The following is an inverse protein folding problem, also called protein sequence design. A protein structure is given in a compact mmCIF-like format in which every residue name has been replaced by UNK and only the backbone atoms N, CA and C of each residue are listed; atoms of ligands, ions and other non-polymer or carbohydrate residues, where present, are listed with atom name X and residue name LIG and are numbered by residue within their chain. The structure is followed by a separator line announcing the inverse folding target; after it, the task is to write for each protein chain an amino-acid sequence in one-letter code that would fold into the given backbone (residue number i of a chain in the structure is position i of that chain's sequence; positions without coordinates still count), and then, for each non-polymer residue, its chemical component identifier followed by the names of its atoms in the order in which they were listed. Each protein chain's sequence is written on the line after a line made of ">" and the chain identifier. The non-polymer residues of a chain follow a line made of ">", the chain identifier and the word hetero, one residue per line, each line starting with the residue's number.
data_IF_626810022583
#
_entry.id   IF_626810022583
#
_cell.length_a   1.000
_cell.length_b   1.000
_cell.length_c   1.000
_cell.angle_alpha   90.00
_cell.angle_beta   90.00
_cell.angle_gamma   90.00
#
_symmetry.space_group_name_H-M   'P 1'
#
loop_
_entity.id
_entity.type
_entity.pdbx_description
1 polymer ?
#
# COMPACT_ATOMS: atom_id res chain seq x y z
N UNK A 1 30.67 -29.46 -5.29
CA UNK A 1 31.95 -28.08 -6.25
C UNK A 1 31.28 -27.11 -7.03
N UNK A 2 30.75 -27.36 -7.44
CA UNK A 2 30.20 -26.70 -8.75
C UNK A 2 28.95 -25.71 -8.58
N UNK A 3 28.13 -26.23 -7.37
CA UNK A 3 26.94 -25.63 -6.54
C UNK A 3 27.81 -24.24 -5.44
N UNK A 4 28.65 -24.67 -5.18
CA UNK A 4 29.03 -23.84 -4.20
C UNK A 4 30.07 -22.48 -4.89
N UNK A 5 30.34 -22.91 -6.06
CA UNK A 5 31.24 -22.05 -6.62
C UNK A 5 30.27 -20.95 -7.04
N UNK A 6 28.87 -21.53 -7.45
CA UNK A 6 27.65 -20.48 -7.71
C UNK A 6 27.32 -19.61 -6.95
N UNK A 7 27.35 -20.18 -5.40
CA UNK A 7 26.54 -19.08 -4.17
C UNK A 7 27.80 -18.53 -3.97
N UNK A 8 28.89 -18.45 -4.19
CA UNK A 8 30.18 -17.59 -4.13
C UNK A 8 30.24 -16.45 -5.00
N UNK A 9 29.75 -17.04 -6.10
CA UNK A 9 29.84 -15.44 -7.22
C UNK A 9 28.96 -14.66 -7.17
N UNK A 10 27.35 -15.25 -6.49
CA UNK A 10 26.53 -14.66 -5.84
C UNK A 10 26.89 -13.87 -4.78
N UNK A 11 27.19 -14.20 -3.87
CA UNK A 11 27.45 -13.58 -2.72
C UNK A 11 28.44 -12.44 -2.42
N UNK A 12 29.53 -12.52 -3.10
CA UNK A 12 31.06 -12.05 -3.40
C UNK A 12 30.43 -10.42 -3.90
N UNK A 13 30.00 -9.99 -5.13
CA UNK A 13 29.18 -8.67 -5.26
C UNK A 13 28.27 -8.56 -3.95
N UNK A 14 27.40 -9.29 -3.86
CA UNK A 14 26.42 -8.39 -2.33
C UNK A 14 27.98 -7.98 -1.20
N UNK A 15 28.38 -9.07 -1.07
CA UNK A 15 29.44 -8.95 0.31
C UNK A 15 30.57 -7.54 -0.18
N UNK A 16 30.87 -6.91 -1.40
CA UNK A 16 32.02 -6.24 -1.77
C UNK A 16 31.15 -4.30 -1.58
N UNK A 17 29.74 -4.69 -1.97
CA UNK A 17 28.64 -3.61 -1.90
C UNK A 17 28.48 -3.21 -1.23
N UNK A 18 28.37 -4.08 0.38
CA UNK A 18 28.51 -4.06 2.02
C UNK A 18 28.93 -2.71 2.51
N UNK A 19 30.17 -2.51 2.08
CA UNK A 19 31.31 -1.56 3.25
C UNK A 19 31.06 -0.26 1.92
N UNK A 20 30.35 -0.31 1.25
CA UNK A 20 29.75 1.39 0.53
C UNK A 20 28.95 1.52 1.25
N UNK A 21 27.82 1.00 1.92
CA UNK A 21 26.61 1.26 2.60
C UNK A 21 27.17 1.35 4.06
N UNK A 22 27.98 0.53 4.40
CA UNK A 22 28.86 0.56 6.19
C UNK A 22 29.55 1.30 5.95
N UNK A 23 29.95 2.79 5.41
CA UNK A 23 30.56 3.63 5.64
C UNK A 23 29.92 4.49 6.79
N UNK A 24 30.13 4.93 8.07
CA UNK A 24 29.94 6.22 8.33
C UNK A 24 30.20 7.61 7.60
N UNK A 25 29.28 7.70 7.02
CA UNK A 25 29.33 9.02 6.46
C UNK A 25 27.99 10.01 7.22
N UNK A 26 28.65 10.76 7.99
CA UNK A 26 28.05 11.78 8.55
C UNK A 26 27.45 12.77 7.41
N UNK A 27 27.19 12.28 6.67
CA UNK A 27 26.27 13.13 5.44
C UNK A 27 24.91 12.85 5.71
N UNK A 28 24.18 13.90 6.05
CA UNK A 28 22.68 13.95 6.14
C UNK A 28 21.92 13.40 4.73
N UNK A 29 22.32 12.24 4.23
CA UNK A 29 20.78 11.96 3.39
C UNK A 29 19.70 12.31 3.98
N UNK A 30 18.81 13.35 5.16
CA UNK A 30 17.84 12.78 4.97
C UNK A 30 16.34 13.14 3.95
N UNK A 31 16.02 12.29 3.84
CA UNK A 31 14.86 12.42 3.23
C UNK A 31 13.76 14.40 2.79
N UNK A 32 13.12 14.52 2.22
CA UNK A 32 12.61 15.64 1.58
C UNK A 32 12.29 16.66 2.69
N UNK A 33 11.27 15.97 3.65
CA UNK A 33 10.86 16.90 4.80
C UNK A 33 11.72 16.83 6.05
N UNK A 34 12.55 15.61 6.24
CA UNK A 34 13.76 15.68 7.29
C UNK A 34 14.91 16.32 6.72
N UNK A 35 15.15 17.19 5.82
CA UNK A 35 16.00 18.38 5.31
C UNK A 35 15.25 19.41 6.04
N UNK A 36 13.97 19.54 5.35
CA UNK A 36 13.39 21.02 5.16
C UNK A 36 13.27 21.59 7.16
N UNK A 37 12.97 20.22 8.11
CA UNK A 37 12.37 20.54 9.27
C UNK A 37 13.75 20.16 10.52
N UNK A 38 14.69 19.66 9.70
CA UNK A 38 15.59 18.96 10.48
C UNK A 38 15.41 18.19 11.42
N UNK A 39 14.43 17.59 11.08
CA UNK A 39 13.69 16.11 12.20
C UNK A 39 14.30 14.65 11.63
N UNK A 40 14.31 13.67 12.28
CA UNK A 40 14.43 12.36 12.22
C UNK A 40 13.63 11.37 11.65
N UNK A 41 13.81 10.56 10.87
CA UNK A 41 12.95 9.66 10.13
C UNK A 41 12.22 9.30 10.77
N UNK A 42 12.21 9.03 12.27
CA UNK A 42 11.45 8.13 12.84
C UNK A 42 10.37 9.16 13.75
N UNK A 43 10.32 10.94 13.68
CA UNK A 43 9.64 11.29 13.96
C UNK A 43 8.03 11.38 13.20
N UNK A 44 8.44 10.40 11.98
CA UNK A 44 7.09 10.69 11.18
C UNK A 44 6.68 9.27 11.04
N UNK A 45 7.87 7.88 11.14
CA UNK A 45 7.53 6.81 10.48
C UNK A 45 7.93 6.02 11.91
N UNK A 46 7.48 5.25 11.90
CA UNK A 46 7.39 3.76 12.99
C UNK A 46 8.64 3.45 12.40
N UNK A 47 8.56 2.56 11.49
CA UNK A 47 9.75 1.64 10.46
C UNK A 47 9.13 2.07 8.89
N UNK A 48 9.74 3.02 8.49
CA UNK A 48 10.16 3.13 6.88
C UNK A 48 9.51 2.45 6.19
N UNK A 49 8.44 2.22 5.04
CA UNK A 49 7.87 3.65 5.08
C UNK A 49 6.68 3.98 6.06
N UNK A 50 6.23 2.90 7.02
CA UNK A 50 5.27 3.36 7.72
C UNK A 50 4.80 4.15 8.81
N UNK A 51 4.31 5.31 8.30
CA UNK A 51 3.75 6.45 8.69
C UNK A 51 3.21 5.68 10.24
N UNK A 52 3.87 7.26 11.68
CA UNK A 52 3.31 6.93 12.55
C UNK A 52 1.84 8.45 12.76
N UNK A 53 1.52 8.46 13.73
CA UNK A 53 0.05 9.34 13.73
C UNK A 53 0.63 10.53 13.88
N UNK A 54 2.01 11.09 13.94
CA UNK A 54 2.58 12.90 13.41
C UNK A 54 2.88 12.98 12.40
N UNK A 55 3.61 11.44 11.05
CA UNK A 55 3.23 11.41 10.15
C UNK A 55 2.13 11.60 9.24
N UNK A 56 1.23 10.87 10.17
CA UNK A 56 -0.26 10.50 8.81
C UNK A 56 -0.68 12.03 8.99
N UNK A 57 -0.71 12.95 10.42
CA UNK A 57 -1.53 14.01 10.71
C UNK A 57 -0.72 15.21 9.55
N UNK A 58 0.85 15.49 9.74
CA UNK A 58 1.49 15.82 8.53
C UNK A 58 1.18 15.88 6.89
N UNK A 59 1.11 14.62 6.53
CA UNK A 59 0.62 14.82 5.20
C UNK A 59 -0.39 15.02 5.13
N UNK A 60 -1.78 15.13 6.11
CA UNK A 60 -2.95 15.28 5.87
C UNK A 60 -2.70 16.81 6.08
N UNK A 61 -1.94 17.48 6.58
CA UNK A 61 -1.79 19.24 6.59
C UNK A 61 -0.88 19.65 5.44
N UNK A 62 -1.20 18.97 4.73
CA UNK A 62 0.10 19.36 3.29
C UNK A 62 1.08 19.40 3.57
N UNK A 63 1.90 18.82 4.15
CA UNK A 63 3.23 18.90 4.30
C UNK A 63 3.82 19.92 5.04
N UNK A 64 3.05 20.38 6.04
CA UNK A 64 3.35 21.28 7.21
C UNK A 64 2.96 20.94 8.43
N UNK A 65 4.17 21.75 9.41
CA UNK A 65 3.31 21.59 10.93
C UNK A 65 2.20 22.23 11.01
N UNK A 66 1.27 22.17 12.01
CA UNK A 66 -0.04 22.75 12.49
C UNK A 66 0.06 24.01 12.99
N UNK A 67 -0.36 24.89 12.11
CA UNK A 67 -0.02 26.66 12.48
C UNK A 67 0.84 27.07 11.46
N UNK A 68 1.54 26.16 10.71
CA UNK A 68 2.72 26.82 9.53
C UNK A 68 1.78 27.34 8.32
N UNK A 69 2.01 28.37 8.05
CA UNK A 69 1.47 28.51 6.49
C UNK A 69 3.19 28.67 5.42
N UNK A 70 2.35 27.65 4.27
CA UNK A 70 3.27 27.51 3.52
C UNK A 70 4.10 28.35 3.14
N UNK A 71 5.37 28.26 2.19
CA UNK A 71 6.67 29.18 1.37
C UNK A 71 6.80 28.18 -0.24
N UNK A 72 6.93 29.28 -0.79
CA UNK A 72 7.47 29.01 -1.99
C UNK A 72 8.70 27.80 -1.98
N UNK A 73 8.57 27.12 -2.99
CA UNK A 73 10.00 25.72 -2.59
C UNK A 73 11.00 26.71 -3.56
N UNK A 74 10.87 27.69 -4.00
CA UNK A 74 12.15 28.58 -4.53
C UNK A 74 12.43 29.43 -3.34
N UNK A 75 11.75 29.31 -2.32
CA UNK A 75 12.26 30.38 -1.26
C UNK A 75 13.05 29.36 -0.12
N UNK A 76 13.14 28.02 -0.45
CA UNK A 76 13.34 26.58 0.38
C UNK A 76 14.98 26.40 0.43
N UNK A 77 16.09 26.16 1.04
CA UNK A 77 17.32 26.21 0.26
C UNK A 77 17.61 24.88 -0.24
N UNK A 78 16.50 23.85 0.04
CA UNK A 78 16.84 22.68 -0.49
C UNK A 78 15.69 22.43 -1.47
N UNK A 79 15.62 21.93 -2.52
CA UNK A 79 15.09 21.20 -3.90
C UNK A 79 13.96 20.22 -3.00
N UNK A 80 12.45 20.32 -3.38
CA UNK A 80 11.88 19.05 -2.73
C UNK A 80 11.69 17.71 -3.30
N UNK A 81 13.01 17.05 -3.62
CA UNK A 81 13.46 15.74 -4.05
C UNK A 81 13.43 14.97 -3.26
N UNK A 82 13.10 13.63 -3.35
CA UNK A 82 13.54 12.30 -3.09
C UNK A 82 13.48 11.50 -3.84
N UNK A 83 14.47 10.32 -3.58
CA UNK A 83 14.57 9.04 -4.49
C UNK A 83 14.31 7.69 -3.79
N UNK A 84 13.65 6.87 -4.20
CA UNK A 84 13.18 5.81 -3.55
C UNK A 84 13.36 4.56 -4.45
N UNK A 85 13.93 3.41 -4.03
CA UNK A 85 14.53 2.41 -4.72
C UNK A 85 14.89 1.40 -4.18
N UNK A 86 14.10 -0.19 -4.44
CA UNK A 86 14.61 -1.19 -3.97
C UNK A 86 14.81 -1.98 -5.50
N UNK A 87 15.63 -2.64 -4.52
CA UNK A 87 16.60 -4.04 -5.56
C UNK A 87 16.77 -5.19 -4.68
N UNK A 88 16.48 -6.02 -5.29
CA UNK A 88 16.37 -8.01 -4.74
C UNK A 88 16.54 -9.10 -5.23
N UNK A 89 16.81 -9.92 -4.81
CA UNK A 89 16.62 -11.19 -5.35
C UNK A 89 15.23 -11.83 -4.95
N UNK A 90 14.33 -12.34 -5.95
CA UNK A 90 12.56 -13.04 -5.54
C UNK A 90 13.18 -14.57 -5.42
N UNK A 91 12.61 -15.65 -4.83
CA UNK A 91 12.32 -17.01 -5.53
C UNK A 91 10.88 -17.13 -5.10
N UNK A 92 9.94 -17.57 -6.37
CA UNK A 92 8.65 -17.77 -6.58
C UNK A 92 8.31 -19.21 -6.64
N UNK A 93 7.89 -20.06 -5.53
CA UNK A 93 7.24 -21.40 -5.43
C UNK A 93 5.88 -21.69 -5.83
N UNK A 94 4.97 -21.88 -6.61
CA UNK A 94 3.50 -22.08 -6.79
C UNK A 94 3.29 -23.92 -7.27
N UNK A 95 2.33 -24.13 -6.18
CA UNK A 95 2.08 -24.91 -6.10
C UNK A 95 0.75 -25.29 -6.67
N UNK A 96 -0.19 -25.90 -7.56
CA UNK A 96 -1.44 -25.89 -8.24
C UNK A 96 -2.00 -27.30 -8.21
N UNK A 97 -2.72 -27.59 -7.96
CA UNK A 97 -3.64 -28.80 -7.84
C UNK A 97 -4.42 -29.17 -9.08
N UNK A 98 -4.49 -30.33 -9.85
CA UNK A 98 -4.71 -30.63 -10.95
C UNK A 98 -6.77 -30.98 -10.27
N UNK A 99 -6.86 -30.18 -11.68
CA UNK A 99 -8.52 -30.11 -11.77
C UNK A 99 -8.94 -31.69 -11.79
N UNK A 100 -8.36 -32.88 -12.31
CA UNK A 100 -8.91 -33.99 -12.72
C UNK A 100 -8.46 -35.10 -11.69
N UNK A 101 -7.59 -34.69 -10.10
CA UNK A 101 -7.52 -35.73 -8.81
C UNK A 101 -6.18 -36.02 -9.54
N UNK A 102 -4.93 -35.51 -10.35
CA UNK A 102 -3.68 -36.00 -10.65
C UNK A 102 -2.52 -35.65 -10.04
N UNK A 103 -1.19 -35.77 -10.42
CA UNK A 103 -0.80 -35.23 -9.35
C UNK A 103 -0.58 -33.76 -9.35
N UNK A 104 0.10 -32.63 -7.49
CA UNK A 104 0.07 -31.17 -8.33
C UNK A 104 1.18 -31.03 -8.98
N UNK A 105 1.07 -30.05 -9.42
CA UNK A 105 2.67 -29.37 -10.37
C UNK A 105 2.82 -28.24 -9.40
N UNK A 106 4.58 -28.23 -9.91
CA UNK A 106 4.88 -27.40 -9.13
C UNK A 106 5.99 -26.36 -9.92
N UNK A 107 5.97 -25.04 -9.81
CA UNK A 107 6.41 -24.05 -10.94
C UNK A 107 7.63 -23.56 -9.79
N UNK A 108 8.55 -23.09 -10.05
CA UNK A 108 9.47 -22.39 -9.27
C UNK A 108 10.44 -21.38 -9.93
N UNK A 109 10.25 -20.89 -10.04
CA UNK A 109 11.24 -19.46 -10.75
C UNK A 109 11.87 -18.38 -9.68
N UNK A 110 13.07 -17.92 -10.41
CA UNK A 110 14.26 -17.24 -9.19
C UNK A 110 14.46 -15.94 -10.12
N UNK A 111 14.37 -14.63 -10.01
CA UNK A 111 14.98 -13.78 -10.75
C UNK A 111 15.59 -12.13 -9.83
N UNK A 112 16.27 -11.25 -10.43
CA UNK A 112 16.46 -10.24 -9.79
C UNK A 112 15.23 -9.50 -9.79
N UNK A 113 15.01 -9.14 -8.77
CA UNK A 113 13.23 -8.36 -8.56
C UNK A 113 14.10 -6.67 -8.81
N UNK A 114 13.47 -6.02 -8.84
CA UNK A 114 14.11 -4.38 -8.45
C UNK A 114 11.72 -3.96 -9.10
N UNK A 115 11.20 -3.55 -7.53
CA UNK A 115 10.16 -3.57 -7.23
C UNK A 115 9.51 -1.62 -8.12
N UNK A 116 10.54 -1.03 -7.72
CA UNK A 116 10.44 0.15 -8.23
C UNK A 116 11.95 1.46 -8.16
N UNK A 117 11.75 2.08 -9.02
CA UNK A 117 12.88 3.61 -8.94
C UNK A 117 12.08 4.85 -9.26
N UNK A 118 11.71 5.32 -7.75
CA UNK A 118 10.52 6.30 -7.70
C UNK A 118 11.26 7.65 -7.37
N UNK A 119 10.59 8.59 -8.21
CA UNK A 119 10.94 10.62 -7.30
C UNK A 119 9.43 10.67 -7.10
N UNK A 120 9.76 11.35 -5.85
CA UNK A 120 8.98 11.83 -4.79
C UNK A 120 9.02 13.36 -4.93
N UNK A 121 8.28 14.20 -5.04
CA UNK A 121 8.58 15.27 -5.40
C UNK A 121 7.17 16.15 -4.17
N UNK A 122 7.28 16.70 -3.28
CA UNK A 122 5.88 17.03 -2.51
C UNK A 122 6.34 18.96 -1.73
N UNK A 123 5.59 19.50 -1.27
CA UNK A 123 5.84 20.48 -0.60
C UNK A 123 4.49 21.55 -0.89
N UNK A 124 4.74 22.84 -0.36
CA UNK A 124 3.85 24.01 -0.94
C UNK A 124 4.53 24.82 -1.78
N UNK A 125 3.18 25.59 -2.07
CA UNK A 125 3.52 26.43 -3.52
C UNK A 125 3.11 27.77 -3.19
N UNK A 126 3.84 28.23 -1.93
CA UNK A 126 3.39 29.39 -1.04
C UNK A 126 1.93 29.27 -0.20
N UNK A 127 1.32 30.13 0.75
CA UNK A 127 1.00 30.16 1.92
C UNK A 127 0.10 29.15 1.92
N UNK A 128 -1.24 28.54 1.15
CA UNK A 128 -2.07 27.83 0.93
C UNK A 128 -1.98 26.54 0.19
N UNK A 129 -1.45 26.40 -0.65
CA UNK A 129 -0.89 25.48 -1.64
C UNK A 129 0.04 24.18 -1.51
N UNK A 130 -0.85 22.82 -1.43
CA UNK A 130 0.33 22.60 -1.23
C UNK A 130 0.11 21.15 -2.94
N UNK A 131 1.71 20.53 -2.73
CA UNK A 131 1.37 19.85 -4.05
C UNK A 131 2.48 18.55 -3.61
N UNK A 132 1.60 17.30 -4.73
CA UNK A 132 2.16 16.26 -4.71
C UNK A 132 2.81 16.10 -6.06
N UNK A 133 3.62 14.76 -6.27
CA UNK A 133 4.20 14.55 -7.51
C UNK A 133 5.41 13.50 -7.14
N UNK A 134 4.67 12.19 -7.83
CA UNK A 134 5.37 10.62 -7.93
C UNK A 134 5.36 10.21 -8.72
N UNK A 135 6.90 9.11 -9.22
CA UNK A 135 6.37 9.01 -10.39
C UNK A 135 7.29 7.49 -10.16
N UNK A 136 6.92 6.21 -11.19
CA UNK A 136 8.35 5.33 -11.12
C UNK A 136 9.08 5.57 -12.44
N UNK A 137 10.27 5.79 -12.02
CA UNK A 137 11.49 5.44 -13.54
C UNK A 137 11.39 4.27 -14.13
N UNK A 138 11.51 2.95 -13.01
CA UNK A 138 11.68 1.61 -13.27
C UNK A 138 10.70 0.82 -12.43
N UNK A 139 10.02 -0.02 -12.82
CA UNK A 139 8.87 -0.65 -12.07
C UNK A 139 7.54 -1.60 -12.55
N UNK A 140 6.71 -1.91 -12.14
CA UNK A 140 5.92 -2.63 -12.59
C UNK A 140 5.28 -2.00 -13.57
N UNK A 141 4.55 -1.75 -15.23
CA UNK A 141 4.05 -1.32 -16.19
C UNK A 141 4.91 -0.22 -16.62
N UNK A 142 6.20 0.07 -16.57
CA UNK A 142 7.03 0.27 -17.24
C UNK A 142 7.75 1.81 -17.12
N UNK A 143 8.33 2.57 -17.70
CA UNK A 143 9.15 3.63 -17.14
C UNK A 143 8.05 4.76 -17.29
N UNK A 144 7.68 5.32 -16.61
CA UNK A 144 6.30 6.64 -16.62
C UNK A 144 5.20 6.20 -16.21
N UNK A 145 5.13 5.23 -15.69
CA UNK A 145 4.05 4.26 -14.77
C UNK A 145 3.63 5.32 -13.40
N UNK A 146 2.36 5.59 -13.87
CA UNK A 146 1.41 7.31 -13.09
C UNK A 146 1.78 6.71 -11.80
N UNK A 147 2.28 7.27 -11.37
CA UNK A 147 2.05 7.82 -9.33
C UNK A 147 1.20 8.66 -9.09
N UNK A 148 1.53 9.46 -8.20
CA UNK A 148 0.24 10.74 -7.36
C UNK A 148 0.64 11.62 -7.76
N UNK A 149 -0.45 12.61 -8.33
CA UNK A 149 -0.05 13.74 -9.44
C UNK A 149 -1.38 14.54 -8.53
N UNK A 150 -1.19 15.66 -7.31
CA UNK A 150 -2.29 16.31 -6.88
C UNK A 150 -2.31 17.49 -6.72
N UNK A 151 -2.88 18.60 -6.24
CA UNK A 151 -2.75 19.96 -5.92
C UNK A 151 -3.49 20.07 -4.91
N UNK A 152 -3.40 20.69 -3.96
CA UNK A 152 -4.18 21.17 -2.22
C UNK A 152 -4.10 22.46 -2.25
N UNK A 153 -5.38 23.14 -2.17
CA UNK A 153 -5.62 24.23 -1.46
C UNK A 153 -6.24 24.22 -0.23
N UNK A 154 -5.15 24.63 0.64
CA UNK A 154 -4.81 24.42 2.58
C UNK A 154 -5.80 25.42 2.88
N UNK A 155 -6.35 25.32 4.22
CA UNK A 155 -6.98 26.18 5.24
C UNK A 155 -8.18 27.34 4.35
N UNK A 156 -8.79 26.31 3.43
CA UNK A 156 -9.82 26.73 2.99
C UNK A 156 -10.98 27.29 4.18
N UNK A 157 -11.13 26.72 5.00
CA UNK A 157 -11.89 26.78 6.64
C UNK A 157 -10.62 27.40 7.19
N UNK A 158 -11.34 28.04 8.79
CA UNK A 158 -10.13 28.23 10.02
C UNK A 158 -9.67 27.06 10.42
N UNK A 159 -8.20 27.09 10.36
CA UNK A 159 -7.67 26.49 11.17
C UNK A 159 -7.39 25.34 10.53
N UNK A 160 -7.06 24.75 8.79
CA UNK A 160 -6.98 23.71 8.70
C UNK A 160 -7.78 22.59 8.77
N UNK A 161 -8.88 23.40 9.22
CA UNK A 161 -10.23 22.45 9.04
C UNK A 161 -10.92 21.50 7.96
N UNK A 162 -10.30 22.74 6.49
CA UNK A 162 -10.75 22.28 5.43
C UNK A 162 -9.86 22.75 4.32
N UNK A 163 -9.50 21.67 3.56
CA UNK A 163 -8.78 21.77 2.45
C UNK A 163 -9.43 20.97 1.46
N UNK A 164 -9.09 21.85 0.06
CA UNK A 164 -9.52 21.30 -1.05
C UNK A 164 -8.86 20.07 -1.71
N UNK A 165 -8.56 18.94 -2.35
CA UNK A 165 -7.13 18.48 -2.80
C UNK A 165 -8.17 17.78 -4.28
N UNK A 166 -7.73 18.08 -5.59
CA UNK A 166 -7.77 17.70 -7.06
C UNK A 166 -6.40 17.12 -7.57
N UNK A 167 -6.74 15.83 -8.43
CA UNK A 167 -5.59 15.41 -9.06
C UNK A 167 -5.73 14.02 -9.12
N UNK A 168 -4.40 13.11 -9.73
CA UNK A 168 -4.73 12.20 -8.98
C UNK A 168 -4.14 11.65 -8.13
N UNK A 169 -4.71 10.93 -7.11
CA UNK A 169 -4.29 10.41 -5.73
C UNK A 169 -4.90 9.26 -5.26
N UNK A 170 -4.68 8.57 -3.97
CA UNK A 170 -4.87 6.94 -3.69
C UNK A 170 -5.86 7.72 -2.89
N UNK A 171 -7.16 7.27 -2.86
CA UNK A 171 -8.06 7.02 -1.61
C UNK A 171 -8.16 5.91 -0.33
N UNK A 172 -6.87 6.21 -0.01
CA UNK A 172 -6.59 5.25 1.09
C UNK A 172 -7.38 4.98 2.50
N UNK A 173 -7.17 4.19 2.84
CA UNK A 173 -7.64 3.97 4.17
C UNK A 173 -6.05 4.60 5.52
N UNK A 174 -6.12 4.85 5.82
CA UNK A 174 -5.19 4.93 6.80
C UNK A 174 -4.10 3.90 7.61
N UNK A 175 -3.35 3.88 7.39
CA UNK A 175 -2.68 2.63 7.77
C UNK A 175 -3.05 0.84 7.17
N UNK A 176 -3.87 1.04 6.14
CA UNK A 176 -3.98 -0.07 5.43
C UNK A 176 -3.93 0.50 3.89
N UNK A 177 -2.66 0.94 3.67
CA UNK A 177 -1.74 1.48 2.67
C UNK A 177 -0.96 0.46 1.96
N UNK A 178 -0.82 0.17 0.69
CA UNK A 178 -0.15 -0.59 0.14
C UNK A 178 1.23 0.17 -0.21
N UNK A 179 1.52 1.21 -0.27
CA UNK A 179 2.13 2.54 -0.44
C UNK A 179 3.19 2.22 0.75
N UNK A 180 2.59 2.14 1.76
CA UNK A 180 3.25 2.29 3.27
C UNK A 180 3.24 1.28 4.18
N UNK A 181 3.54 -0.20 3.65
CA UNK A 181 3.37 -1.61 4.28
C UNK A 181 5.01 -2.05 4.53
N UNK A 182 5.14 -2.62 5.58
CA UNK A 182 6.95 -3.22 5.93
C UNK A 182 7.22 -4.18 5.21
N UNK A 183 6.33 -4.82 4.86
CA UNK A 183 6.51 -6.16 3.67
C UNK A 183 6.54 -5.47 2.59
N UNK A 184 7.01 -6.61 1.17
CA UNK A 184 7.01 -6.28 -0.26
C UNK A 184 5.60 -6.63 -0.74
N UNK A 185 5.08 -8.00 -0.66
CA UNK A 185 3.33 -7.96 -1.28
C UNK A 185 2.71 -7.62 -0.52
N UNK A 186 1.70 -7.32 -1.19
CA UNK A 186 0.15 -6.22 -0.97
C UNK A 186 -0.52 -6.73 -0.05
N UNK A 187 -1.12 -5.98 0.43
CA UNK A 187 -2.41 -6.63 1.38
C UNK A 187 -3.61 -7.30 0.20
N UNK A 188 -3.97 -8.48 0.74
CA UNK A 188 -5.48 -8.82 0.04
C UNK A 188 -6.93 -8.24 0.50
N UNK A 189 -6.98 -7.84 1.54
CA UNK A 189 -7.97 -7.11 2.49
C UNK A 189 -7.85 -5.80 2.03
N UNK A 190 -7.18 -4.94 2.02
CA UNK A 190 -7.26 -3.25 1.49
C UNK A 190 -7.54 -3.21 0.51
N UNK A 191 -8.77 -2.09 -0.18
CA UNK A 191 -9.06 -2.04 -1.27
C UNK A 191 -8.52 -0.42 -1.01
N UNK A 192 -7.42 0.20 -2.25
CA UNK A 192 -7.00 1.09 -2.66
C UNK A 192 -8.59 1.63 -3.74
N UNK A 193 -9.04 2.98 -3.57
CA UNK A 193 -9.28 3.57 -4.67
C UNK A 193 -8.35 4.35 -5.01
N UNK A 194 -7.94 4.90 -6.17
CA UNK A 194 -6.78 5.06 -6.56
C UNK A 194 -7.27 5.98 -8.27
N UNK A 195 -7.23 7.19 -8.52
CA UNK A 195 -7.44 7.97 -9.77
C UNK A 195 -7.69 9.17 -9.73
N UNK A 196 -8.23 9.93 -10.43
CA UNK A 196 -8.11 11.65 -10.75
C UNK A 196 -9.69 11.38 -9.73
N UNK A 197 -9.63 12.89 -9.03
CA UNK A 197 -10.97 13.50 -8.49
C UNK A 197 -10.39 14.45 -7.21
N UNK A 198 -11.76 14.83 -6.83
CA UNK A 198 -11.59 15.87 -5.58
C UNK A 198 -11.82 15.41 -4.32
N UNK A 199 -10.93 15.68 -3.41
CA UNK A 199 -11.49 15.14 -1.98
C UNK A 199 -11.44 17.12 -1.38
N UNK A 200 -12.11 17.36 -0.40
CA UNK A 200 -12.55 17.61 0.73
C UNK A 200 -12.11 17.18 1.89
N UNK A 201 -11.03 17.53 2.56
CA UNK A 201 -10.36 16.72 3.58
C UNK A 201 -9.54 17.70 5.45
N UNK A 202 -9.71 17.30 5.88
CA UNK A 202 -9.14 18.05 7.36
C UNK A 202 -8.57 17.41 8.80
N UNK A 203 -8.60 18.69 9.40
CA UNK A 203 -8.13 18.08 10.63
C UNK A 203 -8.86 18.89 11.94
N UNK A 204 -9.46 18.65 12.45
CA UNK A 204 -9.90 19.73 13.98
C UNK A 204 -10.10 18.57 14.71
N UNK A 205 -9.53 18.90 16.26
CA UNK A 205 -9.98 18.54 17.28
C UNK A 205 -9.91 17.14 17.73
N UNK A 206 -8.80 16.63 17.16
CA UNK A 206 -8.09 15.32 16.94
C UNK A 206 -8.60 14.33 16.15
N UNK A 207 -9.84 14.79 15.28
CA UNK A 207 -10.51 14.15 14.11
C UNK A 207 -9.63 14.12 13.11
N UNK A 208 -9.30 13.78 11.89
CA UNK A 208 -9.06 13.35 10.65
C UNK A 208 -10.17 13.18 9.40
N UNK A 209 -10.39 13.60 8.84
CA UNK A 209 -11.43 13.45 7.94
C UNK A 209 -11.27 13.42 6.30
N UNK A 210 -11.62 12.78 5.27
CA UNK A 210 -12.03 12.92 3.74
C UNK A 210 -12.96 12.45 3.61
N UNK A 211 -13.62 13.78 2.35
CA UNK A 211 -14.80 12.89 1.69
C UNK A 211 -14.37 13.14 -0.17
N UNK A 212 -14.91 12.44 -0.48
CA UNK A 212 -14.38 12.66 -2.27
C UNK A 212 -15.03 11.64 -3.69
N UNK A 213 -14.78 12.43 -4.46
CA UNK A 213 -15.14 11.65 -5.77
C UNK A 213 -13.96 11.57 -6.62
N UNK A 214 -14.05 10.15 -6.91
CA UNK A 214 -13.04 9.82 -7.99
C UNK A 214 -13.45 8.79 -8.87
N UNK A 215 -12.58 8.83 -10.23
CA UNK A 215 -12.69 7.89 -11.21
C UNK A 215 -11.42 7.19 -10.99
N UNK A 216 -12.39 6.07 -10.30
CA UNK A 216 -11.26 4.82 -10.15
C UNK A 216 -11.35 3.87 -11.72
N UNK A 217 -10.15 3.60 -11.70
CA UNK A 217 -10.16 2.63 -12.99
C UNK A 217 -9.05 1.37 -12.73
N UNK A 218 -10.38 0.95 -11.76
CA UNK A 218 -9.84 -0.69 -11.30
C UNK A 218 -10.75 -1.98 -12.53
N UNK A 219 -11.44 -1.30 -13.56
CA UNK A 219 -12.20 -2.04 -14.34
C UNK A 219 -11.08 -2.53 -15.26
N UNK A 220 -10.09 -1.42 -15.84
CA UNK A 220 -9.57 -2.12 -16.94
C UNK A 220 -7.69 -2.68 -16.72
N UNK A 221 -7.29 -2.27 -15.76
CA UNK A 221 -6.03 -2.29 -15.20
C UNK A 221 -4.98 -1.60 -15.65
N UNK A 222 -5.44 -0.19 -16.98
CA UNK A 222 -5.37 0.45 -17.67
C UNK A 222 -4.95 1.55 -17.00
N UNK A 223 -3.84 2.17 -16.88
CA UNK A 223 -4.07 4.25 -16.38
C UNK A 223 -4.13 4.46 -17.79
N UNK A 224 -5.45 5.51 -17.36
CA UNK A 224 -5.92 6.14 -18.63
C UNK A 224 -7.31 6.17 -19.79
N UNK A 225 -8.34 4.74 -19.26
CA UNK A 225 -9.16 4.31 -19.69
C UNK A 225 -10.37 6.11 -19.56
N UNK A 226 -10.71 6.36 -20.88
CA UNK A 226 -11.27 7.81 -20.96
C UNK A 226 -12.39 7.60 -20.29
N UNK A 227 -13.13 6.87 -19.52
CA UNK A 227 -14.36 6.88 -19.34
C UNK A 227 -14.76 7.91 -18.68
N UNK A 228 -14.94 9.49 -19.10
CA UNK A 228 -15.47 10.53 -18.35
C UNK A 228 -16.62 10.45 -17.69
N UNK A 229 -17.50 9.15 -17.78
CA UNK A 229 -18.68 9.12 -17.86
C UNK A 229 -19.17 8.63 -15.90
N UNK A 230 -17.84 8.51 -15.09
CA UNK A 230 -18.14 7.76 -14.26
C UNK A 230 -17.57 8.95 -12.46
N UNK A 231 -18.23 9.94 -12.86
CA UNK A 231 -18.15 10.70 -11.28
C UNK A 231 -18.97 9.63 -10.17
N UNK A 232 -18.97 8.56 -10.21
CA UNK A 232 -20.26 7.77 -9.39
C UNK A 232 -19.81 7.22 -7.84
N UNK A 233 -17.88 7.33 -8.20
CA UNK A 233 -17.59 6.43 -7.27
C UNK A 233 -17.07 7.24 -6.24
N UNK A 234 -17.69 7.65 -5.12
CA UNK A 234 -17.64 8.14 -4.19
C UNK A 234 -16.77 7.54 -2.56
N UNK A 235 -16.27 8.16 -1.62
CA UNK A 235 -16.03 7.82 -0.24
C UNK A 235 -15.98 8.88 0.64
N UNK A 236 -16.22 8.54 2.18
CA UNK A 236 -16.15 9.25 3.07
C UNK A 236 -15.11 8.45 4.32
N UNK A 237 -13.92 8.66 4.33
CA UNK A 237 -12.91 8.17 6.01
C UNK A 237 -12.91 8.93 7.22
N UNK A 238 -12.85 8.97 7.97
CA UNK A 238 -13.18 9.19 9.42
C UNK A 238 -11.65 8.55 10.33
N UNK A 239 -10.84 9.07 10.85
CA UNK A 239 -9.54 8.60 11.73
C UNK A 239 -10.01 9.43 13.03
N UNK A 240 -9.80 8.71 14.27
CA UNK A 240 -9.84 9.47 15.52
C UNK A 240 -8.29 9.07 15.75
N UNK A 241 -7.62 10.13 16.46
CA UNK A 241 -7.02 10.06 17.52
C UNK A 241 -7.20 9.90 18.97
N UNK A 242 -6.85 9.01 19.87
CA UNK A 242 -6.97 8.13 21.17
C UNK A 242 -5.82 8.29 21.39
N UNK A 243 -4.87 9.48 22.38
CA UNK A 243 -3.78 9.32 23.01
C UNK A 243 -2.62 8.70 21.97
N UNK A 244 -2.76 9.22 20.94
CA UNK A 244 -1.06 8.21 20.14
C UNK A 244 -1.76 6.31 19.41
N UNK A 245 -3.39 6.42 19.96
CA UNK A 245 -3.90 5.26 19.12
C UNK A 245 -4.73 5.69 17.78
N UNK A 246 -4.24 5.64 16.84
CA UNK A 246 -5.37 5.57 16.12
C UNK A 246 -6.90 4.53 15.47
N UNK A 247 -8.06 4.89 15.30
CA UNK A 247 -9.02 4.14 14.64
C UNK A 247 -9.30 5.42 13.12
N UNK A 248 -9.24 4.27 12.51
CA UNK A 248 -10.20 4.43 10.96
C UNK A 248 -11.36 4.10 10.89
N UNK A 249 -12.30 4.48 10.20
CA UNK A 249 -13.38 3.77 8.73
C UNK A 249 -13.51 4.90 7.72
N UNK A 250 -13.93 3.48 6.52
CA UNK A 250 -14.50 4.05 5.46
C UNK A 250 -15.07 3.52 4.91
N UNK A 251 -15.97 4.29 4.78
CA UNK A 251 -17.61 3.77 3.38
C UNK A 251 -16.96 4.24 1.77
N UNK A 252 -16.67 3.35 0.94
CA UNK A 252 -17.11 3.87 0.18
C UNK A 252 -17.75 3.45 -1.50
N UNK A 253 -17.99 3.93 -2.34
CA UNK A 253 -19.04 3.25 -3.53
C UNK A 253 -18.06 3.37 -4.49
N UNK A 254 -18.11 2.21 -5.66
CA UNK A 254 -17.46 1.94 -6.75
C UNK A 254 -18.02 1.60 -7.88
N UNK A 255 -18.44 2.09 -9.03
CA UNK A 255 -19.30 1.55 -10.33
C UNK A 255 -18.37 1.15 -10.68
N UNK A 256 -18.35 -0.30 -11.09
CA UNK A 256 -17.66 -1.06 -12.04
C UNK A 256 -18.68 -1.37 -13.53
N UNK A 257 -17.73 -0.86 -14.45
CA UNK A 257 -18.14 -1.02 -15.76
C UNK A 257 -18.67 -2.97 -16.02
N UNK A 258 -19.40 -3.10 -16.55
CA UNK A 258 -19.87 -4.48 -17.04
C UNK A 258 -18.42 -5.09 -17.82
N UNK A 259 -18.05 -6.46 -17.35
CA UNK A 259 -17.59 -7.42 -17.39
C UNK A 259 -17.71 -7.53 -18.84
N UNK A 260 -19.13 -7.94 -18.75
CA UNK A 260 -19.73 -8.83 -20.29
C UNK A 260 -20.47 -7.78 -20.86
N UNK A 261 -19.79 -7.19 -22.15
CA UNK A 261 -20.65 -6.21 -23.12
C UNK A 261 -22.51 -6.35 -23.30
N UNK A 262 -23.03 -5.18 -22.73
CA UNK A 262 -24.36 -5.01 -23.06
C UNK A 262 -24.94 -5.35 -21.48
N UNK A 263 -24.22 -5.88 -20.41
CA UNK A 263 -25.03 -5.72 -18.83
C UNK A 263 -25.07 -4.52 -18.41
N UNK A 264 -25.70 -3.98 -17.71
CA UNK A 264 -25.47 -2.78 -16.73
C UNK A 264 -24.54 -3.14 -15.49
N UNK A 265 -23.79 -1.50 -15.23
CA UNK A 265 -22.81 -1.35 -14.37
C UNK A 265 -23.52 -1.84 -13.37
N UNK A 266 -22.58 -2.71 -12.18
CA UNK A 266 -22.53 -3.21 -11.24
C UNK A 266 -22.19 -2.01 -10.38
N UNK A 267 -22.56 -2.15 -9.20
CA UNK A 267 -22.54 -1.00 -8.05
C UNK A 267 -21.64 -2.21 -6.74
N UNK A 268 -20.68 -1.70 -6.41
CA UNK A 268 -19.75 -1.82 -5.50
C UNK A 268 -20.04 -0.62 -4.34
N UNK A 269 -20.45 -1.67 -3.17
CA UNK A 269 -19.85 -0.91 -2.28
C UNK A 269 -18.39 -1.61 -0.94
N UNK A 270 -17.76 -0.90 -0.31
CA UNK A 270 -16.26 -1.30 0.48
C UNK A 270 -17.02 -0.39 1.69
N UNK A 271 -16.80 -1.04 2.82
CA UNK A 271 -16.79 -0.77 3.98
C UNK A 271 -14.90 -1.37 4.89
N UNK A 272 -14.87 -0.75 5.23
CA UNK A 272 -13.38 -0.80 5.85
C UNK A 272 -13.25 -0.10 7.47
N UNK A 273 -12.93 -0.46 8.42
CA UNK A 273 -11.62 -0.18 9.64
C UNK A 273 -10.98 -1.23 10.30
N UNK A 274 -9.44 -0.06 10.71
CA UNK A 274 -8.77 -0.41 10.82
C UNK A 274 -8.23 0.66 12.77
N UNK A 275 -7.40 0.17 13.07
CA UNK A 275 -7.44 0.59 13.94
C UNK A 275 -5.19 0.52 14.14
N UNK A 276 -4.76 1.64 14.68
CA UNK A 276 -3.22 1.64 14.99
C UNK A 276 -2.93 1.57 16.27
N UNK A 277 -2.05 0.52 16.93
CA UNK A 277 -2.03 0.23 18.11
C UNK A 277 -0.67 0.64 18.93
N UNK A 278 -0.37 1.44 19.41
CA UNK A 278 1.29 1.65 19.31
C UNK A 278 1.86 1.62 21.07
N UNK A 279 2.43 1.30 21.20
CA UNK A 279 3.17 0.92 22.78
C UNK A 279 4.84 0.68 22.49
N UNK A 280 5.32 1.75 22.29
CA UNK A 280 6.69 1.88 22.56
C UNK A 280 7.79 0.85 21.03
N UNK A 281 7.80 0.03 21.45
CA UNK A 281 8.67 -0.68 20.39
C UNK A 281 7.29 -1.73 19.89
N UNK A 282 6.29 -1.89 19.82
CA UNK A 282 6.13 -2.66 19.24
C UNK A 282 4.26 -1.95 18.40
N UNK A 283 4.29 -2.64 17.66
CA UNK A 283 2.26 -1.55 17.11
C UNK A 283 1.95 -3.07 16.85
N UNK A 284 0.70 -2.57 16.48
CA UNK A 284 -0.66 -3.73 15.94
C UNK A 284 -1.61 -2.68 15.24
N UNK A 285 -1.67 -3.65 14.19
CA UNK A 285 -3.08 -2.89 12.57
C UNK A 285 -3.85 -3.91 12.92
N UNK A 286 -5.01 -4.43 13.35
CA UNK A 286 -6.18 -5.00 13.45
C UNK A 286 -7.02 -4.16 12.09
N UNK A 287 -7.50 -4.82 11.12
CA UNK A 287 -8.12 -4.26 10.35
C UNK A 287 -9.28 -5.13 9.59
N UNK A 288 -10.35 -5.10 9.33
CA UNK A 288 -11.17 -5.10 8.63
C UNK A 288 -11.72 -4.65 7.61
N UNK A 289 -12.34 -5.91 6.37
CA UNK A 289 -13.11 -5.08 5.05
C UNK A 289 -14.12 -5.69 4.85
N UNK A 290 -15.29 -5.39 4.52
CA UNK A 290 -16.53 -5.45 3.94
C UNK A 290 -16.62 -5.17 2.25
N UNK A 291 -16.90 -5.88 1.67
CA UNK A 291 -17.60 -5.67 -0.04
C UNK A 291 -18.24 -6.28 -0.39
N UNK A 292 -19.14 -5.95 -1.31
CA UNK A 292 -20.24 -6.26 -1.83
C UNK A 292 -20.89 -5.88 -3.48
N UNK A 293 -20.55 -6.94 -3.95
CA UNK A 293 -21.80 -6.19 -5.45
C UNK A 293 -22.55 -6.69 -5.86
N UNK A 294 -23.44 -5.57 -5.64
CA UNK A 294 -24.53 -5.82 -6.62
C UNK A 294 -24.85 -6.41 -8.18
N UNK A 295 -25.01 -7.32 -8.50
CA UNK A 295 -25.46 -7.60 -9.85
C UNK A 295 -24.36 -7.91 -10.50
N UNK A 296 -23.16 -8.53 -9.78
CA UNK A 296 -22.18 -9.65 -10.71
C UNK A 296 -22.93 -10.30 -11.76
N UNK A 297 -21.88 -10.27 -13.16
CA UNK A 297 -22.72 -11.77 -14.06
C UNK A 297 -21.79 -12.40 -13.20
N UNK A 298 -22.10 -13.54 -13.28
CA UNK A 298 -21.44 -14.88 -13.07
C UNK A 298 -20.57 -14.95 -14.01
N UNK A 299 -19.48 -15.66 -13.60
CA UNK A 299 -18.00 -16.10 -14.57
C UNK A 299 -18.37 -16.59 -15.38
N UNK A 300 -19.35 -17.61 -15.38
CA UNK A 300 -19.44 -18.50 -16.01
C UNK A 300 -20.87 -17.79 -17.38
N UNK A 301 -21.18 -17.15 -17.02
CA UNK A 301 -22.13 -16.73 -17.97
C UNK A 301 -23.81 -16.72 -18.45
N UNK A 302 -24.39 -17.46 -16.88
CA UNK A 302 -25.42 -17.76 -16.59
C UNK A 302 -26.40 -17.31 -15.85
N UNK A 303 -25.79 -16.56 -15.10
CA UNK A 303 -27.12 -15.64 -14.08
C UNK A 303 -26.56 -14.56 -13.55
N UNK A 304 -27.13 -13.49 -12.65
CA UNK A 304 -26.75 -12.38 -11.99
C UNK A 304 -26.85 -12.75 -10.59
N UNK A 305 -25.62 -12.88 -9.48
CA UNK A 305 -25.20 -12.93 -8.66
C UNK A 305 -24.82 -11.87 -7.77
N UNK A 306 -24.97 -11.84 -6.56
CA UNK A 306 -24.37 -11.06 -5.53
C UNK A 306 -22.86 -12.08 -5.35
N UNK A 307 -21.91 -10.63 -4.80
CA UNK A 307 -20.18 -11.55 -4.55
C UNK A 307 -20.32 -10.64 -3.20
N UNK A 308 -20.27 -11.05 -2.21
CA UNK A 308 -19.68 -10.72 -0.52
C UNK A 308 -18.45 -11.33 0.01
N UNK A 309 -17.89 -10.40 -0.16
CA UNK A 309 -16.34 -10.37 0.35
C UNK A 309 -16.13 -9.91 1.68
N UNK A 310 -16.14 -10.49 2.76
CA UNK A 310 -15.47 -10.48 4.70
C UNK A 310 -14.24 -10.43 4.56
N UNK A 311 -13.20 -9.47 4.80
CA UNK A 311 -11.47 -9.87 4.96
C UNK A 311 -11.41 -9.42 6.62
N UNK A 312 -10.35 -10.10 7.25
CA UNK A 312 -9.57 -9.92 8.49
C UNK A 312 -8.28 -9.51 8.17
N UNK A 313 -7.99 -8.75 8.92
CA UNK A 313 -6.01 -8.45 8.66
C UNK A 313 -5.71 -8.18 10.17
N UNK A 314 -4.58 -8.81 10.66
CA UNK A 314 -3.67 -8.87 11.41
C UNK A 314 -1.90 -7.95 11.11
N UNK A 315 -1.79 -7.13 11.78
CA UNK A 315 0.03 -6.66 11.06
C UNK A 315 0.41 -6.50 12.44
N UNK A 316 1.38 -6.95 13.43
CA UNK A 316 2.01 -6.97 14.22
C UNK A 316 3.63 -6.62 13.78
N UNK A 317 4.16 -5.50 14.38
CA UNK A 317 5.73 -5.25 13.98
C UNK A 317 6.39 -4.76 15.30
N UNK A 318 7.32 -5.72 15.79
CA UNK A 318 8.55 -5.04 16.87
C UNK A 318 10.02 -4.97 16.55
N UNK A 319 10.42 -3.93 17.50
CA UNK A 319 11.43 -3.80 17.50
C UNK A 319 12.54 -5.03 18.43
N UNK A 320 13.11 -5.65 17.84
CA UNK A 320 14.30 -6.40 19.02
C UNK A 320 15.59 -6.24 19.52
N UNK A 321 15.50 -5.21 19.01
CA UNK A 321 16.64 -4.05 19.32
C UNK A 321 16.78 -2.75 20.17
N UNK A 322 17.33 -2.23 21.00
CA UNK A 322 16.90 -1.01 21.50
C UNK A 322 16.85 0.02 20.80
N UNK A 323 18.15 0.00 19.72
CA UNK A 323 18.51 1.12 18.89
C UNK A 323 17.85 0.83 17.55
N UNK A 324 16.64 0.51 17.98
CA UNK A 324 15.28 -0.16 16.35
C UNK A 324 16.70 -0.48 15.12
N UNK A 325 17.54 -0.66 14.91
CA UNK A 325 17.79 -1.55 13.87
C UNK A 325 17.22 -2.51 13.45
N UNK A 326 16.98 -3.95 14.42
CA UNK A 326 16.21 -4.83 13.51
C UNK A 326 14.59 -4.63 13.97
N UNK A 327 13.82 -5.10 12.75
CA UNK A 327 12.34 -4.77 12.81
C UNK A 327 11.99 -5.82 12.59
N UNK A 328 11.06 -7.03 12.86
CA UNK A 328 9.61 -8.40 12.79
C UNK A 328 8.80 -7.76 12.48
N UNK A 329 8.35 -7.84 11.02
CA UNK A 329 6.61 -7.71 10.92
C UNK A 329 6.12 -9.24 10.81
N UNK A 330 4.92 -9.27 11.44
CA UNK A 330 4.01 -10.32 10.80
C UNK A 330 2.77 -9.92 10.95
N UNK A 331 2.29 -10.65 9.64
CA UNK A 331 0.87 -10.17 8.92
C UNK A 331 0.27 -11.52 8.75
N UNK A 332 -1.52 -11.05 9.19
CA UNK A 332 -2.01 -12.42 8.64
C UNK A 332 -3.28 -11.79 8.43
N UNK A 333 -3.54 -12.19 6.94
CA UNK A 333 -5.01 -12.35 6.37
C UNK A 333 -5.51 -13.39 5.58
N UNK A 334 -7.33 -12.95 6.39
CA UNK A 334 -8.46 -13.74 5.64
C UNK A 334 -9.27 -12.86 4.76
N UNK A 335 -9.54 -13.61 3.94
CA UNK A 335 -11.06 -13.06 3.34
C UNK A 335 -11.52 -13.88 2.53
N UNK A 336 -13.15 -13.88 3.33
CA UNK A 336 -13.96 -15.11 2.52
C UNK A 336 -14.50 -14.37 1.40
N UNK A 337 -15.13 -15.63 0.71
CA UNK A 337 -15.28 -14.64 -0.63
C UNK A 337 -17.26 -16.13 -0.77
N UNK A 338 -18.53 -14.93 -1.14
CA UNK A 338 -19.52 -15.57 -0.86
C UNK A 338 -19.93 -15.19 -2.01
N UNK A 339 -20.53 -16.26 -2.99
CA UNK A 339 -21.02 -15.83 -4.36
C UNK A 339 -22.55 -16.56 -4.40
N UNK A 340 -23.31 -15.73 -3.95
CA UNK A 340 -24.85 -15.87 -4.37
C UNK A 340 -25.11 -16.01 -5.45
N UNK A 341 -26.35 -17.01 -6.00
CA UNK A 341 -26.91 -17.31 -7.47
C UNK A 341 -26.79 -18.74 -7.82
N UNK A 342 -27.16 -19.05 -9.27
CA UNK A 342 -27.50 -19.84 -10.00
C UNK A 342 -26.29 -21.30 -9.46
N UNK A 343 -24.87 -20.45 -9.35
CA UNK A 343 -23.68 -21.53 -8.68
C UNK A 343 -23.25 -20.92 -7.29
N UNK A 344 -23.82 -21.22 -6.13
CA UNK A 344 -23.07 -21.00 -4.86
C UNK A 344 -21.73 -21.00 -4.66
N UNK A 345 -20.80 -20.43 -4.56
CA UNK A 345 -19.76 -20.42 -4.50
C UNK A 345 -19.28 -20.16 -3.41
N UNK A 346 -18.51 -20.54 -2.20
CA UNK A 346 -17.68 -20.07 -0.96
C UNK A 346 -16.00 -20.05 -1.42
N UNK A 347 -15.43 -19.48 -1.13
CA UNK A 347 -13.97 -19.64 -1.08
C UNK A 347 -13.26 -18.77 -0.35
N UNK A 348 -11.92 -18.96 -0.01
CA UNK A 348 -11.28 -18.65 1.50
C UNK A 348 -9.78 -18.09 0.75
N UNK A 349 -9.61 -16.58 0.77
CA UNK A 349 -8.02 -16.55 0.50
C UNK A 349 -7.45 -16.33 1.70
N UNK A 350 -5.93 -16.89 1.69
CA UNK A 350 -4.85 -16.39 3.04
C UNK A 350 -3.92 -16.33 2.84
N UNK A 351 -3.53 -14.96 3.36
CA UNK A 351 -2.14 -14.79 3.09
C UNK A 351 -1.33 -14.59 4.07
N UNK A 352 0.13 -14.92 4.60
CA UNK A 352 0.74 -14.72 5.84
C UNK A 352 2.23 -14.53 5.09
N UNK A 353 2.46 -13.19 5.80
CA UNK A 353 3.74 -12.64 5.41
C UNK A 353 4.78 -12.38 6.80
N UNK A 354 5.72 -12.77 6.38
CA UNK A 354 6.91 -12.40 7.99
C UNK A 354 8.25 -11.61 6.70
N UNK A 355 8.47 -10.10 8.14
CA UNK A 355 9.69 -9.64 7.19
C UNK A 355 10.57 -9.23 8.17
N UNK A 356 11.75 -9.74 7.94
CA UNK A 356 12.71 -9.07 9.19
C UNK A 356 13.52 -7.94 8.37
N UNK A 357 14.05 -7.07 9.09
CA UNK A 357 14.45 -6.23 8.52
C UNK A 357 15.59 -4.89 9.33
N UNK A 358 16.46 -5.05 8.73
CA UNK A 358 17.75 -4.32 9.01
C UNK A 358 18.18 -2.83 8.62
N UNK A 359 17.59 -1.81 9.72
CA UNK A 359 17.91 -0.77 9.00
C UNK A 359 19.42 -0.17 9.19
N UNK A 360 20.55 -0.30 8.18
CA UNK A 360 21.81 0.33 7.68
C UNK A 360 21.66 1.67 8.87
N UNK A 361 20.46 2.12 8.21
CA UNK A 361 20.45 3.72 8.90
C UNK A 361 18.67 3.89 8.70
N UNK A 362 18.86 5.43 9.19
CA UNK A 362 16.87 5.45 9.12
C UNK A 362 16.78 5.93 7.30
N UNK A 363 17.09 5.88 6.66
CA UNK A 363 16.92 5.53 4.92
C UNK A 363 17.01 4.51 4.45
N UNK A 364 17.55 3.71 4.45
CA UNK A 364 18.13 2.58 4.26
C UNK A 364 18.19 0.82 5.24
N UNK A 365 17.27 -0.41 4.31
CA UNK A 365 17.48 -1.47 4.94
C UNK A 365 17.55 -2.37 4.19
N UNK A 366 18.15 -3.29 4.85
CA UNK A 366 17.90 -4.87 3.95
C UNK A 366 16.71 -5.80 4.27
N UNK A 367 16.71 -6.45 3.66
CA UNK A 367 14.99 -7.24 4.69
C UNK A 367 14.56 -8.38 3.56
N UNK A 368 15.03 -9.36 4.65
CA UNK A 368 14.13 -11.13 4.26
C UNK A 368 12.83 -10.64 4.07
N UNK A 369 12.31 -10.67 3.02
CA UNK A 369 10.72 -10.88 3.28
C UNK A 369 9.88 -12.68 2.79
N UNK A 370 9.21 -13.07 3.38
CA UNK A 370 8.40 -14.60 3.27
C UNK A 370 7.03 -14.11 3.18
N UNK A 371 6.32 -14.67 2.29
CA UNK A 371 4.82 -14.67 1.70
C UNK A 371 4.28 -16.00 1.70
N UNK A 372 3.46 -16.63 1.90
CA UNK A 372 2.43 -17.40 1.74
C UNK A 372 1.12 -17.15 1.44
N UNK A 373 0.80 -17.37 -0.09
CA UNK A 373 -0.58 -16.68 -0.03
C UNK A 373 -1.28 -18.21 -0.37
N UNK A 374 -2.46 -18.53 -0.38
CA UNK A 374 -3.64 -20.01 -0.79
C UNK A 374 -4.92 -19.09 -1.06
N UNK A 375 -5.22 -19.85 -1.99
CA UNK A 375 -6.93 -19.57 -2.25
C UNK A 375 -7.42 -21.27 -1.90
N UNK A 376 -8.79 -21.12 -1.14
CA UNK A 376 -9.40 -22.20 -1.22
C UNK A 376 -10.75 -22.38 -1.33
N UNK A 377 -11.24 -23.17 -2.90
CA UNK A 377 -12.80 -22.66 -3.25
C UNK A 377 -13.41 -24.31 -2.61
N UNK A 378 -14.89 -23.82 -1.97
CA UNK A 378 -15.47 -24.49 -1.55
C UNK A 378 -16.92 -24.60 -2.46
N UNK A 379 -16.75 -25.48 -3.57
CA UNK A 379 -17.77 -25.56 -4.44
C UNK A 379 -19.01 -26.82 -3.51
N UNK A 380 -20.14 -26.92 -3.77
CA UNK A 380 -21.13 -27.58 -2.70
C UNK A 380 -21.29 -28.71 -3.74
N UNK A 381 -20.45 -28.85 -5.04
CA UNK A 381 -20.58 -30.38 -5.39
C UNK A 381 -19.01 -31.57 -5.39
N UNK A 382 -18.10 -30.59 -5.23
CA UNK A 382 -16.93 -31.63 -4.99
C UNK A 382 -15.98 -30.37 -4.30
N UNK A 383 -15.31 -30.84 -3.60
CA UNK A 383 -13.93 -30.77 -2.67
C UNK A 383 -12.50 -31.02 -2.98
N UNK A 384 -12.92 -29.89 -4.47
CA UNK A 384 -11.74 -30.04 -5.39
C UNK A 384 -10.72 -29.56 -4.69
N UNK A 385 -9.62 -29.92 -4.86
CA UNK A 385 -7.93 -29.75 -4.34
C UNK A 385 -6.80 -28.96 -5.15
N UNK A 386 -8.08 -28.02 -6.06
CA UNK A 386 -6.90 -27.15 -7.30
C UNK A 386 -6.25 -25.99 -6.88
N UNK A 387 -6.21 -25.77 -5.50
CA UNK A 387 -5.78 -24.81 -4.37
C UNK A 387 -4.71 -24.31 -5.07
N UNK A 388 -4.40 -23.14 -5.63
CA UNK A 388 -2.75 -22.37 -5.84
C UNK A 388 -2.03 -22.21 -4.20
N UNK A 389 -1.48 -22.68 -4.08
CA UNK A 389 -0.37 -22.30 -2.83
C UNK A 389 1.13 -21.43 -3.43
N UNK A 390 1.18 -20.31 -3.41
CA UNK A 390 2.19 -19.59 -3.62
C UNK A 390 2.91 -19.59 -2.34
N UNK A 391 4.29 -19.64 -2.26
CA UNK A 391 5.83 -19.18 -1.15
C UNK A 391 6.66 -18.40 -2.00
N UNK A 392 6.74 -17.08 -1.44
CA UNK A 392 7.71 -16.32 -1.89
C UNK A 392 8.36 -15.83 -1.24
N UNK A 393 9.96 -15.74 -1.17
CA UNK A 393 10.71 -15.40 -0.60
C UNK A 393 11.72 -14.60 -1.16
N UNK A 394 11.90 -12.90 -0.63
CA UNK A 394 13.00 -11.99 -1.33
C UNK A 394 13.52 -11.29 -0.35
N UNK A 395 15.29 -11.43 -0.27
CA UNK A 395 16.03 -10.32 0.02
C UNK A 395 16.51 -9.02 -0.94
N UNK A 396 15.97 -8.12 -0.17
CA UNK A 396 16.08 -6.89 -1.02
C UNK A 396 16.65 -6.10 -0.06
N UNK A 397 17.68 -4.88 -0.69
CA UNK A 397 18.05 -3.47 -0.36
C UNK A 397 16.92 -2.36 -0.57
N UNK A 398 16.27 -1.65 0.12
CA UNK A 398 15.68 -0.62 0.07
C UNK A 398 15.81 0.91 0.39
N UNK A 399 15.98 1.79 -0.04
CA UNK A 399 16.66 3.28 -0.27
C UNK A 399 15.56 4.16 -0.82
N UNK A 400 15.70 5.19 0.48
CA UNK A 400 15.09 6.32 0.35
C UNK A 400 16.38 7.56 0.68
N UNK A 401 15.85 8.12 -0.48
CA UNK A 401 16.92 9.85 -0.57
C UNK A 401 16.42 11.18 -0.58
#
# INVERSE_FOLDING_TARGET
>A
MIRLLRWLLFVAPVLAVLPLFMAPRTGEALPLFARKYEMQCTQCHYAFPRLNPFGMQFRQNGYRMVGEKGSSPWESKEFPLSLVGNVGIQSLRTEQGDPLGGPRTHFTTSQFAQNAVEFHTAGTLGPNFTFHFDNNFVGPGGPLASGMAFLQLDDVGKDGCLNIKAGVYDAEIPYLSDSRKTTLNGYINPITLDGRGVELNGTRSGWTYAAGLINSDRSTGKPGSTSLNNLENGYVWLMRDIRGQLVTVRVATDRQDPRVAGKDASTHLIAQASAYLNHGRWALIPGYTFESFADEPDTIGVGTGSLDLHGALLEGMVYLDPNSRWLLTGRYEIRHVGISGVSATRGDDIQTALNLSYFVNPNAKIALDWTRASMRLHNSVEDNPTEPVTNEIQLYGHVGY
#
